data_IF_977842205628
#
_entry.id   IF_977842205628
#
_cell.length_a   1.000
_cell.length_b   1.000
_cell.length_c   1.000
_cell.angle_alpha   90.00
_cell.angle_beta   90.00
_cell.angle_gamma   90.00
#
_symmetry.space_group_name_H-M   'P 1'
#
loop_
_entity.id
_entity.type
_entity.pdbx_description
1 polymer ?
#
# COMPACT_ATOMS: atom_id res chain seq x y z
N UNK A 1 -12.89 -4.06 -1.36
CA UNK A 1 -14.30 -4.59 -2.57
C UNK A 1 -13.02 -4.43 -3.43
N UNK A 2 -12.53 -6.04 -3.12
CA UNK A 2 -11.78 -6.13 -5.13
C UNK A 2 -12.87 -6.31 -6.48
N UNK A 3 -13.23 -5.31 -6.73
CA UNK A 3 -14.11 -4.89 -7.71
C UNK A 3 -13.76 -5.87 -9.07
N UNK A 4 -14.88 -6.28 -9.75
CA UNK A 4 -14.84 -7.43 -11.16
C UNK A 4 -13.56 -6.41 -12.08
N UNK A 5 -13.44 -4.95 -12.17
CA UNK A 5 -12.64 -4.34 -12.77
C UNK A 5 -11.72 -4.40 -11.96
N UNK A 6 -11.07 -4.23 -10.75
CA UNK A 6 -9.85 -4.44 -10.40
C UNK A 6 -9.16 -5.71 -10.84
N UNK A 7 -9.93 -7.02 -10.42
CA UNK A 7 -9.62 -8.13 -11.57
C UNK A 7 -9.39 -8.22 -12.68
N UNK A 8 -10.35 -7.92 -13.54
CA UNK A 8 -9.92 -7.88 -15.03
C UNK A 8 -8.25 -6.75 -15.10
N UNK A 9 -8.46 -5.61 -14.74
CA UNK A 9 -7.59 -4.74 -15.08
C UNK A 9 -6.42 -5.02 -14.65
N UNK A 10 -6.09 -6.27 -13.47
CA UNK A 10 -4.62 -6.40 -13.11
C UNK A 10 -4.47 -8.07 -14.19
N UNK A 11 -5.59 -8.57 -14.66
CA UNK A 11 -5.04 -10.14 -15.29
C UNK A 11 -4.73 -9.00 -17.11
N UNK A 12 -5.61 -7.98 -17.01
CA UNK A 12 -5.48 -7.25 -18.47
C UNK A 12 -4.71 -5.39 -19.07
N UNK A 13 -3.37 -5.63 -18.04
CA UNK A 13 -3.47 -4.02 -17.91
C UNK A 13 -2.62 -3.50 -19.20
N UNK A 14 -2.68 -4.88 -20.62
CA UNK A 14 -3.07 -4.07 -21.73
C UNK A 14 -3.57 -2.98 -22.42
N UNK A 15 -4.86 -3.13 -21.48
CA UNK A 15 -5.73 -1.89 -22.20
C UNK A 15 -6.21 -0.80 -21.72
N UNK A 16 -5.38 -0.76 -20.77
CA UNK A 16 -6.13 0.67 -19.72
C UNK A 16 -4.53 1.04 -19.63
N UNK A 17 -4.92 2.57 -19.92
CA UNK A 17 -2.90 3.56 -19.99
C UNK A 17 -2.78 3.66 -18.27
N UNK A 18 -1.50 3.04 -17.57
CA UNK A 18 -0.90 3.02 -16.53
C UNK A 18 -0.90 4.58 -15.92
N UNK A 19 -0.91 5.92 -16.99
CA UNK A 19 -1.16 7.41 -16.69
C UNK A 19 -2.43 7.29 -16.07
N UNK A 20 -3.36 7.47 -16.75
CA UNK A 20 -4.53 7.51 -16.59
C UNK A 20 -4.97 6.73 -15.11
N UNK A 21 -4.80 5.53 -14.88
CA UNK A 21 -4.95 5.08 -13.70
C UNK A 21 -4.53 5.58 -12.07
N UNK A 22 -2.81 6.20 -12.33
CA UNK A 22 -2.00 6.84 -11.40
C UNK A 22 -2.94 8.19 -11.46
N UNK A 23 -3.63 8.81 -12.09
CA UNK A 23 -3.72 10.37 -12.30
C UNK A 23 -5.53 10.00 -11.65
N UNK A 24 -5.88 9.19 -12.01
CA UNK A 24 -7.82 8.46 -11.67
C UNK A 24 -7.23 7.96 -9.77
N UNK A 25 -6.04 7.99 -9.51
CA UNK A 25 -6.05 7.45 -8.32
C UNK A 25 -6.17 8.30 -7.11
N UNK A 26 -5.03 8.94 -7.57
CA UNK A 26 -4.57 10.40 -6.73
C UNK A 26 -5.44 11.17 -6.58
N UNK A 27 -6.64 11.41 -7.98
CA UNK A 27 -7.73 12.32 -7.81
C UNK A 27 -9.24 11.85 -6.96
N UNK A 28 -8.95 10.32 -7.28
CA UNK A 28 -10.47 9.84 -5.95
C UNK A 28 -9.49 9.95 -4.73
N UNK A 29 -8.33 9.93 -4.24
CA UNK A 29 -7.99 10.31 -3.05
C UNK A 29 -8.05 11.54 -2.31
N UNK A 30 -7.81 12.53 -3.44
CA UNK A 30 -8.35 13.93 -2.86
C UNK A 30 -9.96 14.59 -3.15
N UNK A 31 -10.43 13.95 -3.97
CA UNK A 31 -11.65 13.70 -3.78
C UNK A 31 -12.48 12.96 -2.74
N UNK A 32 -12.02 12.12 -1.83
CA UNK A 32 -12.52 11.10 -1.05
C UNK A 32 -12.48 12.16 0.51
N UNK A 33 -11.07 12.49 0.25
CA UNK A 33 -10.75 13.38 1.42
C UNK A 33 -11.24 13.87 1.81
N UNK A 34 -12.04 15.33 0.44
CA UNK A 34 -12.74 16.11 0.34
C UNK A 34 -13.74 15.82 0.67
N UNK A 35 -14.56 14.82 0.26
CA UNK A 35 -16.27 14.02 0.93
C UNK A 35 -16.23 14.30 2.56
N UNK A 36 -15.07 13.63 2.87
CA UNK A 36 -14.90 13.19 4.26
C UNK A 36 -15.01 14.09 5.25
N UNK A 37 -14.98 15.94 4.77
CA UNK A 37 -14.85 17.37 5.11
C UNK A 37 -16.10 17.52 4.85
N UNK A 38 -16.76 17.57 3.63
CA UNK A 38 -17.87 18.06 3.35
C UNK A 38 -19.18 16.98 3.87
N UNK A 39 -19.25 15.68 3.95
CA UNK A 39 -20.32 15.07 4.50
C UNK A 39 -20.03 14.83 6.22
N UNK A 40 -19.05 15.47 6.99
CA UNK A 40 -18.99 16.12 8.30
C UNK A 40 -19.55 17.53 8.39
N UNK A 41 -19.58 18.28 7.79
CA UNK A 41 -20.36 19.59 7.43
C UNK A 41 -21.56 19.87 7.39
N UNK A 42 -22.16 19.26 6.52
CA UNK A 42 -23.51 18.87 5.60
C UNK A 42 -23.87 18.29 6.69
N UNK A 43 -23.95 16.99 7.37
CA UNK A 43 -24.17 16.54 8.77
C UNK A 43 -24.62 16.99 10.14
N UNK A 44 -23.51 17.98 10.12
CA UNK A 44 -23.03 18.61 11.67
C UNK A 44 -22.15 18.14 12.51
N UNK A 45 -22.36 17.09 11.93
CA UNK A 45 -21.14 15.35 12.58
C UNK A 45 -22.34 14.46 13.33
N UNK A 46 -23.53 14.33 13.03
CA UNK A 46 -24.39 13.87 13.52
C UNK A 46 -24.37 12.54 12.67
N UNK A 47 -24.77 11.72 13.69
CA UNK A 47 -24.75 10.10 12.77
C UNK A 47 -26.03 9.68 12.25
N UNK A 48 -26.10 8.81 12.02
CA UNK A 48 -26.93 8.31 11.21
C UNK A 48 -26.85 6.97 10.28
N UNK A 49 -28.07 6.31 9.49
CA UNK A 49 -27.55 5.32 8.76
C UNK A 49 -26.87 5.82 7.17
N UNK A 50 -27.74 6.95 6.98
CA UNK A 50 -27.12 7.48 5.62
C UNK A 50 -25.76 8.11 6.01
N UNK A 51 -25.19 8.68 7.21
CA UNK A 51 -23.73 8.95 7.19
C UNK A 51 -22.81 8.02 7.12
N UNK A 52 -23.32 7.08 7.82
CA UNK A 52 -22.75 5.48 7.99
C UNK A 52 -22.22 5.27 6.37
N UNK A 53 -23.34 4.78 5.70
CA UNK A 53 -23.31 4.78 4.36
C UNK A 53 -22.42 5.31 3.51
N UNK A 54 -22.73 7.23 3.95
CA UNK A 54 -21.59 7.69 3.05
C UNK A 54 -20.39 7.30 3.09
N UNK A 55 -19.79 7.26 4.69
CA UNK A 55 -18.48 7.18 4.95
C UNK A 55 -17.97 5.71 4.25
N UNK A 56 -19.21 4.79 4.14
CA UNK A 56 -18.06 3.34 4.14
C UNK A 56 -18.30 3.34 2.22
N UNK A 57 -18.99 4.38 1.61
CA UNK A 57 -18.65 4.82 0.08
C UNK A 57 -17.14 5.45 0.06
N UNK A 58 -17.03 6.21 0.58
CA UNK A 58 -15.75 7.67 0.69
C UNK A 58 -14.84 6.16 1.01
N UNK A 59 -15.00 5.38 2.06
CA UNK A 59 -13.57 4.55 2.55
C UNK A 59 -13.47 3.47 1.17
N UNK A 60 -14.52 2.86 0.41
CA UNK A 60 -14.13 2.20 -0.55
C UNK A 60 -13.72 2.78 -1.77
N UNK A 61 -13.85 4.13 -2.04
CA UNK A 61 -13.47 4.45 -3.34
C UNK A 61 -11.83 5.13 -2.52
N UNK A 62 -11.39 5.16 -1.25
CA UNK A 62 -9.80 5.19 -0.64
C UNK A 62 -8.81 3.72 -1.33
N UNK A 63 -10.34 2.64 -0.92
CA UNK A 63 -9.25 1.35 -1.23
C UNK A 63 -9.00 1.52 -3.13
N UNK A 64 -9.99 1.52 -3.92
CA UNK A 64 -10.14 1.57 -5.47
C UNK A 64 -8.76 2.76 -5.66
N UNK A 65 -8.91 3.79 -5.09
CA UNK A 65 -7.74 4.56 -5.15
C UNK A 65 -6.24 4.17 -5.34
N UNK A 66 -6.10 3.77 -4.18
CA UNK A 66 -4.58 3.11 -3.77
C UNK A 66 -4.88 1.57 -4.43
N UNK A 67 -5.82 0.86 -4.98
CA UNK A 67 -5.10 0.01 -5.97
C UNK A 67 -4.91 0.52 -7.36
N UNK A 68 -5.15 1.22 -7.66
CA UNK A 68 -4.74 2.44 -9.05
C UNK A 68 -3.81 3.10 -9.19
N UNK A 69 -3.08 3.71 -8.20
CA UNK A 69 -1.89 4.26 -7.80
C UNK A 69 -0.91 3.76 -7.30
N UNK A 70 -0.85 2.50 -6.49
CA UNK A 70 -0.19 1.40 -5.94
C UNK A 70 0.44 0.44 -7.07
N UNK A 71 -0.49 -0.67 -7.82
CA UNK A 71 -0.63 -1.02 -9.11
C UNK A 71 0.19 -0.11 -9.91
N UNK A 72 -0.21 0.70 -10.60
CA UNK A 72 0.06 1.56 -11.49
C UNK A 72 1.85 2.05 -11.31
N UNK A 73 1.84 2.67 -10.13
CA UNK A 73 3.79 2.57 -9.82
C UNK A 73 4.65 1.27 -9.34
N UNK A 74 3.96 0.94 -9.16
CA UNK A 74 4.61 -0.49 -8.63
C UNK A 74 4.73 -1.14 -10.54
N UNK A 75 4.04 -1.40 -11.23
CA UNK A 75 4.09 -1.70 -12.76
C UNK A 75 5.14 -0.55 -13.00
N UNK A 76 5.04 0.63 -13.14
CA UNK A 76 5.50 1.51 -14.19
C UNK A 76 7.39 1.63 -13.63
N UNK A 77 7.50 2.13 -11.76
CA UNK A 77 8.80 1.32 -11.31
C UNK A 77 9.39 0.17 -12.00
N UNK A 78 8.71 -1.23 -11.89
CA UNK A 78 9.85 -2.04 -12.15
C UNK A 78 10.50 -2.23 -13.73
N UNK A 79 9.95 -1.13 -14.28
CA UNK A 79 10.64 -1.06 -15.90
C UNK A 79 11.89 -0.26 -15.45
N UNK A 80 11.90 0.18 -14.25
CA UNK A 80 13.25 1.41 -14.09
C UNK A 80 14.45 0.37 -12.88
N UNK A 81 15.75 1.32 -12.50
CA UNK A 81 16.56 0.64 -11.37
C UNK A 81 15.63 0.42 -10.04
N UNK A 82 15.70 -0.53 -9.31
CA UNK A 82 15.37 -1.21 -8.25
C UNK A 82 15.74 0.11 -7.17
N UNK A 83 15.92 1.18 -7.52
CA UNK A 83 16.14 2.10 -6.07
C UNK A 83 14.88 2.79 -6.04
N UNK A 84 13.90 2.65 -7.67
CA UNK A 84 13.28 3.74 -7.58
C UNK A 84 11.67 3.35 -7.14
N UNK A 85 11.63 2.02 -7.21
CA UNK A 85 10.36 1.20 -6.53
C UNK A 85 10.91 1.01 -5.15
N UNK A 86 12.19 0.71 -4.29
CA UNK A 86 12.20 0.73 -3.33
C UNK A 86 12.42 2.43 -2.51
N UNK A 87 12.43 2.96 -3.17
CA UNK A 87 12.03 4.76 -2.74
C UNK A 87 10.43 4.95 -2.42
N UNK A 88 9.85 4.32 -3.86
CA UNK A 88 8.28 4.63 -3.39
C UNK A 88 7.68 3.36 -2.43
N UNK A 89 8.63 2.07 -2.11
CA UNK A 89 8.11 1.52 -0.72
C UNK A 89 8.37 2.16 0.37
N UNK A 90 9.07 2.91 0.83
CA UNK A 90 10.02 3.72 1.75
C UNK A 90 8.65 4.52 1.64
N UNK A 91 8.48 5.36 0.92
CA UNK A 91 7.73 6.72 0.74
C UNK A 91 6.15 6.10 1.21
N UNK A 92 5.65 5.22 1.42
CA UNK A 92 4.45 4.60 1.53
C UNK A 92 4.66 3.97 3.04
N UNK A 93 5.81 3.45 3.52
CA UNK A 93 6.04 3.02 5.46
C UNK A 93 6.54 4.84 5.67
N UNK A 94 6.53 5.37 5.09
CA UNK A 94 7.36 7.44 5.45
C UNK A 94 5.35 7.55 6.15
N UNK A 95 4.53 7.63 4.93
CA UNK A 95 3.49 7.93 5.28
C UNK A 95 2.52 7.05 6.19
N UNK A 96 2.86 5.69 6.75
CA UNK A 96 2.65 5.25 7.82
C UNK A 96 2.72 5.93 8.94
N UNK A 97 4.33 6.37 9.37
CA UNK A 97 5.03 6.93 10.88
C UNK A 97 4.89 8.49 10.37
N UNK A 98 4.44 8.79 9.65
CA UNK A 98 3.77 10.06 9.32
C UNK A 98 2.45 10.47 10.22
N UNK A 99 1.29 9.61 9.50
CA UNK A 99 -0.13 9.00 10.16
C UNK A 99 -0.17 9.10 11.74
N UNK A 100 0.92 8.10 11.99
CA UNK A 100 1.19 7.86 13.45
C UNK A 100 1.69 9.17 14.33
N UNK A 101 2.66 9.88 13.72
CA UNK A 101 2.77 11.58 14.29
C UNK A 101 1.66 12.08 14.45
N UNK A 102 0.89 12.50 13.37
CA UNK A 102 -0.45 13.21 13.07
C UNK A 102 -1.19 12.67 14.16
N UNK A 103 -1.48 11.16 14.38
CA UNK A 103 -2.31 10.68 15.37
C UNK A 103 -2.01 10.96 16.74
N UNK A 104 -0.59 11.08 17.66
CA UNK A 104 -0.13 11.38 18.53
C UNK A 104 -0.41 13.01 18.80
N UNK A 105 -0.30 13.78 17.36
CA UNK A 105 -0.29 15.18 17.63
C UNK A 105 -1.97 15.67 17.87
N UNK A 106 -2.84 14.99 17.18
CA UNK A 106 -3.98 14.98 17.16
C UNK A 106 -4.69 15.05 18.24
N UNK A 107 -4.52 13.38 19.08
CA UNK A 107 -4.58 13.09 20.65
C UNK A 107 -4.00 14.12 22.03
N UNK A 108 -2.87 14.81 21.30
CA UNK A 108 -2.96 15.54 22.57
C UNK A 108 -3.16 17.05 22.42
N UNK A 109 -3.60 17.13 21.32
CA UNK A 109 -4.22 18.75 20.96
C UNK A 109 -5.54 18.60 21.29
N UNK A 110 -6.22 17.42 21.37
CA UNK A 110 -8.01 17.66 20.98
C UNK A 110 -8.07 16.50 21.92
N UNK A 111 -7.34 15.85 23.10
CA UNK A 111 -8.08 14.84 24.43
C UNK A 111 -9.43 15.53 25.30
N UNK A 112 -9.20 17.13 25.97
CA UNK A 112 -10.06 17.46 26.32
C UNK A 112 -10.95 18.13 25.54
N UNK A 113 -11.16 18.27 24.69
CA UNK A 113 -12.08 18.79 23.45
C UNK A 113 -13.35 18.21 23.60
N UNK A 114 -14.22 18.28 23.55
CA UNK A 114 -15.68 17.58 23.41
C UNK A 114 -16.41 17.25 21.89
N UNK A 115 -15.10 17.64 21.01
CA UNK A 115 -15.62 17.05 19.60
C UNK A 115 -14.16 16.57 19.30
N UNK A 116 -13.17 15.94 19.91
CA UNK A 116 -11.89 15.84 19.63
C UNK A 116 -11.51 14.82 18.65
N UNK A 117 -12.27 13.82 18.41
CA UNK A 117 -12.10 12.68 17.42
C UNK A 117 -12.27 13.68 16.25
N UNK A 118 -13.50 13.94 16.43
CA UNK A 118 -14.41 14.78 14.93
C UNK A 118 -12.82 15.84 14.48
N UNK A 119 -12.65 16.57 15.08
CA UNK A 119 -11.55 18.34 14.56
C UNK A 119 -10.73 16.94 14.57
N UNK A 120 -10.23 16.29 15.09
CA UNK A 120 -8.81 14.99 14.84
C UNK A 120 -9.14 14.51 13.16
N UNK A 121 -10.11 13.87 12.57
CA UNK A 121 -10.75 13.30 11.91
C UNK A 121 -11.04 14.64 10.44
N UNK A 122 -11.34 15.50 10.82
CA UNK A 122 -11.30 16.37 9.98
C UNK A 122 -9.81 17.06 9.46
N UNK A 123 -9.18 17.25 10.60
CA UNK A 123 -7.32 17.51 9.94
C UNK A 123 -6.67 16.60 9.04
N UNK A 124 -7.19 15.53 9.57
CA UNK A 124 -6.10 14.09 9.04
C UNK A 124 -6.81 14.39 7.47
N UNK A 125 -8.27 14.74 7.14
CA UNK A 125 -8.79 14.86 5.77
C UNK A 125 -8.68 16.05 4.88
N UNK A 126 -8.42 16.84 5.71
CA UNK A 126 -7.73 18.39 5.15
C UNK A 126 -6.18 17.90 4.39
N UNK A 127 -5.34 17.33 5.68
CA UNK A 127 -3.84 17.48 5.41
C UNK A 127 -4.26 15.94 4.30
N UNK A 128 -4.75 15.11 4.18
CA UNK A 128 -4.73 14.04 3.15
C UNK A 128 -4.89 14.55 1.63
N UNK A 129 -5.89 15.56 1.87
CA UNK A 129 -6.44 16.22 0.36
C UNK A 129 -5.34 17.20 0.10
N UNK A 130 -4.44 17.73 0.65
CA UNK A 130 -3.56 18.83 0.59
C UNK A 130 -2.32 17.81 -0.22
N UNK A 131 -1.98 16.81 0.59
CA UNK A 131 -0.70 15.61 0.20
C UNK A 131 -1.51 15.17 -1.27
N UNK A 132 -2.58 14.67 -1.48
CA UNK A 132 -2.94 14.08 -2.95
C UNK A 132 -2.93 14.94 -3.79
N UNK A 133 -3.38 16.22 -3.44
CA UNK A 133 -3.08 17.41 -4.69
C UNK A 133 -1.91 17.34 -4.96
N UNK A 134 -0.94 17.45 -4.23
CA UNK A 134 0.34 18.08 -3.86
C UNK A 134 1.23 16.56 -5.41
N UNK A 135 0.60 15.64 -4.59
CA UNK A 135 1.22 14.19 -5.36
C UNK A 135 0.68 14.56 -6.94
N UNK A 136 -0.95 15.02 -7.06
CA UNK A 136 -1.33 14.74 -8.51
C UNK A 136 -0.75 15.86 -9.48
N UNK A 137 -0.13 16.88 -8.81
CA UNK A 137 0.28 18.04 -9.74
C UNK A 137 2.29 17.76 -9.53
N UNK A 138 2.85 16.79 -8.70
CA UNK A 138 4.31 16.10 -8.84
C UNK A 138 4.31 15.46 -10.28
N UNK A 139 3.60 14.82 -9.98
CA UNK A 139 3.00 12.86 -11.45
C UNK A 139 2.79 14.03 -12.54
N UNK A 140 1.98 14.87 -12.51
CA UNK A 140 1.38 15.63 -13.67
C UNK A 140 3.30 16.21 -14.20
N UNK A 141 3.59 17.07 -13.39
CA UNK A 141 4.86 17.71 -13.78
C UNK A 141 5.68 16.81 -14.24
N UNK A 142 6.40 15.88 -13.49
CA UNK A 142 7.22 14.64 -14.01
C UNK A 142 7.23 13.98 -15.40
N UNK A 143 5.76 13.90 -15.31
CA UNK A 143 5.29 13.15 -16.64
C UNK A 143 5.53 13.76 -17.71
N UNK A 144 4.72 15.67 -17.72
CA UNK A 144 5.35 16.45 -18.76
C UNK A 144 6.47 16.84 -19.19
N UNK A 145 7.63 16.48 -18.08
CA UNK A 145 8.94 17.04 -18.19
C UNK A 145 9.53 15.47 -19.18
N UNK A 146 8.85 14.45 -18.68
CA UNK A 146 9.45 13.23 -19.34
C UNK A 146 9.07 13.66 -21.06
N UNK A 147 8.09 13.74 -21.07
CA UNK A 147 7.43 13.82 -22.53
C UNK A 147 8.24 14.83 -23.45
N UNK A 148 8.55 16.27 -22.53
CA UNK A 148 9.80 16.86 -23.37
C UNK A 148 11.18 16.40 -23.61
N UNK A 149 11.52 15.92 -23.00
CA UNK A 149 12.88 15.33 -23.01
C UNK A 149 13.35 13.81 -24.01
N UNK A 150 11.92 13.61 -24.65
CA UNK A 150 11.66 12.83 -25.85
C UNK A 150 11.97 10.96 -25.52
N UNK A 151 11.08 11.10 -23.97
CA UNK A 151 11.50 8.94 -23.71
C UNK A 151 10.24 8.60 -25.07
N UNK A 152 10.91 7.66 -25.06
CA UNK A 152 10.57 6.98 -25.84
C UNK A 152 8.95 6.03 -25.48
N UNK A 153 8.79 5.39 -24.20
CA UNK A 153 8.24 5.04 -23.82
C UNK A 153 6.91 5.87 -23.67
N UNK A 154 6.80 7.45 -23.59
CA UNK A 154 5.84 8.41 -23.91
C UNK A 154 4.94 8.58 -25.24
N UNK A 155 6.08 8.55 -26.21
CA UNK A 155 5.16 8.69 -27.42
C UNK A 155 4.64 7.50 -27.98
N UNK A 156 4.96 6.48 -27.23
CA UNK A 156 4.07 5.40 -27.40
C UNK A 156 3.38 5.08 -26.46
N UNK A 157 2.74 5.09 -25.43
CA UNK A 157 1.71 5.50 -24.58
C UNK A 157 0.49 6.68 -24.82
N UNK A 158 1.52 8.24 -25.61
CA UNK A 158 0.76 8.84 -26.30
C UNK A 158 -0.31 8.52 -27.55
N UNK A 159 0.44 8.17 -28.46
CA UNK A 159 0.19 6.73 -29.33
C UNK A 159 -1.19 5.72 -29.00
N UNK A 160 -1.24 5.31 -27.92
CA UNK A 160 -1.95 4.30 -27.42
C UNK A 160 -3.00 5.53 -26.98
N UNK A 161 -2.92 6.38 -26.55
CA UNK A 161 -3.74 7.40 -26.05
C UNK A 161 -4.48 8.55 -27.09
N UNK A 162 -4.75 8.13 -28.17
CA UNK A 162 -4.81 8.91 -29.38
C UNK A 162 -4.50 10.39 -29.68
N UNK A 163 -3.41 10.61 -29.05
CA UNK A 163 -2.94 11.87 -29.53
C UNK A 163 -1.40 11.39 -30.40
N UNK A 164 -1.53 11.64 -31.84
CA UNK A 164 -0.38 11.85 -32.63
C UNK A 164 0.17 12.95 -32.58
N UNK A 165 1.41 12.73 -32.11
CA UNK A 165 1.97 13.77 -32.28
C UNK A 165 2.90 13.90 -33.76
N UNK A 166 2.35 14.93 -34.78
CA UNK A 166 2.47 14.77 -35.99
C UNK A 166 4.29 15.03 -36.32
N UNK A 167 4.72 13.57 -36.44
CA UNK A 167 6.17 13.32 -37.12
C UNK A 167 6.13 12.12 -37.99
N UNK A 168 6.28 12.46 -39.31
CA UNK A 168 6.24 11.81 -40.58
C UNK A 168 7.38 10.31 -40.36
N UNK A 169 6.82 9.58 -41.02
CA UNK A 169 7.57 7.99 -40.98
C UNK A 169 8.60 7.18 -41.64
N UNK A 170 9.29 6.48 -40.96
CA UNK A 170 10.40 6.40 -42.04
C UNK A 170 10.51 4.89 -40.92
N UNK A 171 9.82 3.77 -42.40
CA UNK A 171 9.67 3.21 -42.51
C UNK A 171 9.76 1.43 -41.75
N UNK A 172 8.93 0.21 -42.48
CA UNK A 172 8.32 -0.86 -41.51
C UNK A 172 9.96 -1.23 -41.16
N UNK A 173 10.25 -1.85 -39.86
CA UNK A 173 10.56 -3.23 -39.48
C UNK A 173 9.59 -3.65 -38.24
N UNK A 174 8.88 -4.76 -39.60
CA UNK A 174 8.09 -5.49 -39.04
C UNK A 174 7.96 -5.76 -37.25
N UNK A 175 7.55 -5.04 -36.50
CA UNK A 175 7.29 -5.14 -34.99
C UNK A 175 7.31 -6.96 -34.73
N UNK A 176 8.46 -7.64 -34.83
CA UNK A 176 8.14 -9.30 -34.10
C UNK A 176 7.32 -8.92 -32.46
N UNK A 177 6.03 -9.38 -33.23
CA UNK A 177 5.28 -10.05 -31.76
C UNK A 177 5.90 -10.44 -30.90
N UNK A 178 6.31 -9.25 -29.96
CA UNK A 178 6.83 -9.49 -28.63
C UNK A 178 6.25 -10.50 -28.20
N UNK A 179 6.76 -11.88 -27.91
CA UNK A 179 5.98 -13.45 -27.75
C UNK A 179 5.31 -12.72 -26.01
N UNK A 180 4.27 -11.98 -26.24
CA UNK A 180 3.95 -11.60 -24.44
C UNK A 180 3.17 -13.03 -23.59
N UNK A 181 4.19 -13.07 -23.36
CA UNK A 181 3.94 -13.86 -22.10
C UNK A 181 2.52 -13.79 -21.47
N UNK A 182 1.79 -15.23 -21.32
CA UNK A 182 0.45 -15.06 -20.95
C UNK A 182 0.50 -14.87 -19.39
N UNK A 183 -0.40 -13.62 -18.40
CA UNK A 183 -0.32 -13.45 -17.66
C UNK A 183 -0.43 -14.70 -16.31
N UNK A 184 -0.82 -15.57 -16.54
CA UNK A 184 -1.05 -16.94 -16.15
C UNK A 184 0.25 -17.91 -16.09
N UNK A 185 1.48 -17.44 -17.34
CA UNK A 185 2.56 -18.09 -17.35
C UNK A 185 3.62 -17.21 -16.35
N UNK A 186 3.32 -16.14 -16.29
CA UNK A 186 4.01 -15.12 -15.40
C UNK A 186 3.73 -15.39 -13.92
N UNK A 187 2.59 -15.76 -13.73
CA UNK A 187 1.99 -15.92 -12.21
C UNK A 187 2.79 -17.17 -11.87
N UNK A 188 2.63 -18.36 -12.56
CA UNK A 188 3.39 -19.58 -12.01
C UNK A 188 4.82 -19.46 -12.03
N UNK A 189 5.75 -18.89 -12.87
CA UNK A 189 6.94 -18.71 -12.58
C UNK A 189 7.46 -17.94 -11.46
N UNK A 190 6.74 -17.26 -11.08
CA UNK A 190 6.30 -16.55 -10.28
C UNK A 190 5.68 -16.57 -8.25
N UNK A 191 5.19 -17.98 -8.52
CA UNK A 191 4.09 -18.06 -7.32
C UNK A 191 4.90 -18.18 -5.91
N UNK A 192 5.80 -17.60 -5.83
CA UNK A 192 6.93 -17.90 -4.60
C UNK A 192 6.74 -15.99 -4.32
N UNK A 193 7.38 -15.43 -5.31
CA UNK A 193 7.18 -14.17 -4.55
C UNK A 193 5.84 -13.51 -4.59
N UNK A 194 4.75 -14.00 -5.06
CA UNK A 194 3.37 -13.43 -5.52
C UNK A 194 2.99 -14.13 -3.86
N UNK A 195 3.14 -15.47 -3.84
CA UNK A 195 2.87 -15.86 -2.57
C UNK A 195 3.82 -15.07 -1.14
N UNK A 196 4.51 -15.12 -0.99
CA UNK A 196 5.51 -14.40 -0.24
C UNK A 196 4.77 -12.99 0.05
N UNK A 197 4.65 -12.12 -0.68
CA UNK A 197 4.09 -10.65 -0.29
C UNK A 197 2.62 -10.97 -0.40
N UNK A 198 2.15 -11.91 -0.93
CA UNK A 198 0.03 -12.43 0.17
C UNK A 198 0.50 -12.48 1.49
N UNK A 199 1.29 -13.88 1.89
CA UNK A 199 1.55 -13.97 2.97
C UNK A 199 1.75 -12.72 4.06
N UNK A 200 3.02 -12.17 3.78
CA UNK A 200 3.38 -10.89 4.53
C UNK A 200 2.59 -10.05 4.89
N UNK A 201 1.66 -9.37 4.00
CA UNK A 201 0.40 -8.80 4.07
C UNK A 201 -0.41 -8.98 4.92
N UNK A 202 -1.02 -10.46 5.00
CA UNK A 202 -2.01 -11.44 5.14
C UNK A 202 -1.57 -11.36 6.95
N UNK A 203 -0.48 -11.45 6.91
CA UNK A 203 -0.13 -11.72 8.47
C UNK A 203 -0.18 -10.41 9.30
N UNK A 204 0.96 -9.31 8.74
CA UNK A 204 0.57 -7.59 9.59
C UNK A 204 -0.66 -7.19 9.45
N UNK A 205 -1.65 -7.73 8.09
CA UNK A 205 -2.76 -6.79 8.54
C UNK A 205 -3.83 -7.63 9.29
N UNK A 206 -3.59 -8.81 9.67
CA UNK A 206 -4.20 -9.63 10.86
C UNK A 206 -4.32 -9.18 12.18
N UNK A 207 -2.93 -8.79 12.32
CA UNK A 207 -2.16 -7.90 13.74
C UNK A 207 -2.52 -6.85 13.82
N UNK A 208 -2.64 -6.13 13.06
CA UNK A 208 -2.42 -4.47 12.72
C UNK A 208 -3.59 -3.98 12.30
N UNK A 209 -4.42 -3.13 11.92
CA UNK A 209 -4.08 -2.37 13.72
C UNK A 209 -5.46 -2.78 14.56
N UNK A 210 -6.35 -4.22 14.23
CA UNK A 210 -7.08 -4.36 15.06
C UNK A 210 -6.68 -4.98 16.15
N UNK A 211 -6.55 -5.89 16.48
CA UNK A 211 -5.54 -6.74 17.63
C UNK A 211 -4.62 -5.76 18.36
N UNK A 212 -3.88 -4.97 17.96
CA UNK A 212 -3.23 -3.65 19.10
C UNK A 212 -3.87 -2.81 19.32
N UNK A 213 -5.07 -2.41 18.96
CA UNK A 213 -5.99 -1.52 19.36
C UNK A 213 -7.46 -1.81 20.84
N UNK A 214 -7.60 -3.42 20.39
CA UNK A 214 -8.80 -4.04 20.96
C UNK A 214 -8.21 -5.14 21.69
N UNK A 215 -7.58 -5.92 21.53
CA UNK A 215 -7.27 -7.41 22.21
C UNK A 215 -6.22 -7.35 23.12
N UNK A 216 -4.76 -6.00 23.21
CA UNK A 216 -3.52 -5.87 24.15
C UNK A 216 -4.13 -6.21 25.55
N UNK A 217 -5.39 -5.41 25.67
CA UNK A 217 -5.89 -5.59 27.27
C UNK A 217 -5.60 -3.95 28.00
N UNK A 218 -5.59 -4.08 29.28
CA UNK A 218 -5.55 -2.97 30.48
C UNK A 218 -4.06 -2.68 30.31
N UNK A 219 -3.65 -1.14 30.06
CA UNK A 219 -1.73 -1.27 30.35
C UNK A 219 -1.58 0.14 30.77
N UNK A 220 -0.62 0.49 31.84
CA UNK A 220 -0.62 1.59 32.39
C UNK A 220 -0.27 3.08 31.43
N UNK A 221 -0.31 2.86 30.50
CA UNK A 221 -0.27 4.21 28.96
C UNK A 221 -2.08 4.15 28.26
N UNK A 222 -2.47 3.40 29.15
CA UNK A 222 -4.09 3.61 29.13
C UNK A 222 -4.63 3.41 26.89
N UNK A 223 -5.23 4.75 26.67
CA UNK A 223 -5.98 4.53 25.42
C UNK A 223 -4.63 5.26 24.63
N UNK A 224 -2.91 5.61 24.86
CA UNK A 224 -1.73 5.62 24.58
C UNK A 224 -1.13 4.51 24.04
N UNK A 225 -1.35 3.58 24.66
CA UNK A 225 -1.21 2.32 24.46
C UNK A 225 -0.91 1.29 22.91
N UNK A 226 -2.14 1.40 21.90
CA UNK A 226 -2.26 1.64 20.58
C UNK A 226 -1.37 2.43 19.99
N UNK A 227 -1.20 3.66 19.99
CA UNK A 227 -1.08 4.30 19.30
C UNK A 227 0.94 4.49 19.21
N UNK A 228 1.07 4.26 20.56
CA UNK A 228 2.73 4.02 20.84
C UNK A 228 2.50 2.56 19.64
N UNK A 229 2.25 1.23 20.20
CA UNK A 229 2.33 0.15 19.46
C UNK A 229 2.16 -0.06 17.68
N UNK A 230 1.28 1.04 17.09
CA UNK A 230 1.21 1.02 16.17
C UNK A 230 2.14 1.83 14.94
N UNK A 231 2.89 3.34 16.03
CA UNK A 231 3.82 4.27 15.75
C UNK A 231 5.14 3.03 15.41
N UNK A 232 5.65 2.42 16.46
CA UNK A 232 7.07 1.50 16.39
C UNK A 232 6.75 0.84 15.66
N UNK A 233 4.93 -0.18 14.91
CA UNK A 233 5.65 -0.49 13.70
C UNK A 233 5.90 0.04 12.55
N UNK A 234 5.28 0.71 12.39
CA UNK A 234 5.25 2.30 11.36
C UNK A 234 6.80 3.29 11.29
N UNK A 235 7.24 2.96 12.45
CA UNK A 235 8.78 3.06 12.88
C UNK A 235 9.85 2.69 12.21
N UNK A 236 9.52 0.89 12.56
CA UNK A 236 10.44 -0.25 12.36
C UNK A 236 10.28 -0.55 10.43
N UNK A 237 8.92 -0.39 10.07
CA UNK A 237 8.46 -0.75 8.69
C UNK A 237 9.42 0.18 7.91
N UNK A 238 9.52 1.80 8.31
CA UNK A 238 10.29 2.26 7.34
C UNK A 238 11.79 2.35 7.62
N UNK A 239 12.28 1.92 8.66
CA UNK A 239 13.95 1.85 9.04
C UNK A 239 14.19 1.14 7.75
N UNK A 240 13.23 -0.24 8.36
CA UNK A 240 13.81 -1.51 7.08
C UNK A 240 13.03 -1.18 5.65
N UNK A 241 12.71 -0.40 5.02
CA UNK A 241 12.42 -0.60 3.94
C UNK A 241 14.02 0.46 3.09
N UNK A 242 14.99 0.25 4.18
CA UNK A 242 16.43 0.97 4.03
C UNK A 242 17.18 0.02 3.76
N UNK A 243 17.30 -0.73 4.99
CA UNK A 243 17.74 -2.31 5.07
C UNK A 243 18.58 -2.72 3.82
N UNK A 244 17.76 -3.01 2.83
CA UNK A 244 18.11 -3.54 1.28
C UNK A 244 19.30 -2.41 0.39
N UNK A 245 19.08 -1.45 0.77
CA UNK A 245 20.32 -0.19 0.30
C UNK A 245 21.50 -1.02 0.52
N UNK A 246 21.79 -1.99 1.75
CA UNK A 246 23.45 -2.55 1.96
C UNK A 246 23.23 -3.80 1.25
N UNK A 247 23.74 -3.61 0.20
CA UNK A 247 23.57 -5.29 -0.52
C UNK A 247 24.20 -6.66 0.25
N UNK A 248 25.43 -6.46 1.01
CA UNK A 248 25.47 -7.43 1.90
C UNK A 248 24.34 -8.16 2.89
N UNK A 249 23.20 -7.56 2.94
CA UNK A 249 22.57 -7.87 4.18
C UNK A 249 20.84 -8.09 3.36
N UNK A 250 21.08 -7.38 2.18
CA UNK A 250 19.78 -7.97 1.23
C UNK A 250 19.12 -9.35 0.72
N UNK A 251 18.12 -9.64 1.20
CA UNK A 251 17.78 -11.24 0.58
C UNK A 251 17.13 -11.32 -0.63
N UNK A 252 18.35 -11.99 -0.96
CA UNK A 252 18.19 -12.10 -2.75
C UNK A 252 17.57 -13.28 -3.41
N UNK A 253 17.51 -14.77 -1.80
CA UNK A 253 17.22 -15.85 -2.09
C UNK A 253 16.02 -16.59 -2.17
N UNK A 254 15.06 -16.46 -3.35
CA UNK A 254 13.85 -17.11 -3.61
C UNK A 254 13.50 -18.06 -2.26
N UNK A 255 14.60 -18.95 -1.68
CA UNK A 255 14.29 -20.17 -0.76
C UNK A 255 13.80 -19.57 0.39
N UNK A 256 15.20 -18.20 0.82
CA UNK A 256 15.23 -17.70 2.12
C UNK A 256 14.15 -16.61 2.25
N UNK A 257 13.85 -16.10 1.08
CA UNK A 257 12.24 -15.14 1.48
C UNK A 257 11.58 -16.05 2.19
N UNK A 258 10.96 -17.10 1.16
CA UNK A 258 10.19 -18.07 1.71
C UNK A 258 10.24 -18.84 2.95
N UNK A 259 10.98 -18.96 3.45
CA UNK A 259 11.24 -19.49 4.36
C UNK A 259 11.27 -18.09 5.89
N UNK A 260 11.72 -17.40 5.36
CA UNK A 260 11.69 -16.08 6.22
C UNK A 260 10.32 -15.21 6.03
N UNK A 261 9.53 -15.89 5.17
CA UNK A 261 8.01 -15.14 5.25
C UNK A 261 6.98 -16.33 6.17
N UNK A 262 7.62 -17.76 5.89
CA UNK A 262 6.29 -18.84 6.69
C UNK A 262 7.13 -18.60 7.89
N UNK A 263 8.45 -18.11 8.68
CA UNK A 263 8.75 -17.93 9.97
C UNK A 263 8.04 -17.05 10.47
N UNK A 264 7.25 -15.65 10.00
CA UNK A 264 7.00 -14.90 10.52
C UNK A 264 5.58 -15.46 11.26
N UNK A 265 5.05 -16.67 10.55
CA UNK A 265 3.24 -16.95 11.38
C UNK A 265 3.93 -17.51 12.77
N UNK A 266 4.89 -17.17 12.96
CA UNK A 266 5.33 -17.49 14.47
C UNK A 266 4.89 -17.12 15.42
N UNK A 267 5.34 -15.15 15.28
CA UNK A 267 4.36 -14.21 15.46
C UNK A 267 2.83 -14.14 16.15
N UNK A 268 2.01 -15.02 15.43
CA UNK A 268 0.74 -15.36 15.82
C UNK A 268 0.98 -16.29 17.48
N UNK A 269 1.28 -17.69 17.67
CA UNK A 269 1.28 -17.71 18.98
C UNK A 269 2.38 -16.78 19.82
N UNK A 270 3.22 -16.14 19.18
CA UNK A 270 3.85 -15.40 20.07
C UNK A 270 3.14 -13.83 20.96
N UNK A 271 2.11 -13.12 19.76
CA UNK A 271 1.40 -12.23 20.46
C UNK A 271 0.25 -12.41 21.08
N UNK A 272 -0.40 -13.93 20.43
CA UNK A 272 -1.39 -14.62 21.49
C UNK A 272 -0.80 -15.08 23.17
N UNK A 273 0.42 -15.47 23.12
CA UNK A 273 1.15 -15.36 24.77
C UNK A 273 1.84 -14.48 25.26
N UNK A 274 1.87 -13.49 24.70
CA UNK A 274 2.54 -11.60 25.26
C UNK A 274 0.90 -11.38 25.73
N UNK A 275 0.18 -11.35 24.89
CA UNK A 275 -1.08 -11.08 25.66
C UNK A 275 -1.60 -10.99 27.30
N UNK A 276 -1.75 -12.49 26.84
CA UNK A 276 -1.83 -13.34 28.17
C UNK A 276 -0.79 -13.28 29.16
N UNK A 277 0.71 -13.24 29.34
CA UNK A 277 1.25 -13.34 30.27
C UNK A 277 2.44 -12.41 30.17
N UNK A 278 2.93 -11.74 29.20
CA UNK A 278 3.30 -11.03 28.79
C UNK A 278 3.40 -9.38 29.09
N UNK A 279 4.94 -8.82 29.37
CA UNK A 279 4.44 -7.27 29.46
C UNK A 279 4.11 -6.57 28.36
N UNK A 280 4.10 -5.17 28.49
CA UNK A 280 4.31 -4.22 27.36
C UNK A 280 5.16 -4.27 26.65
N UNK A 281 6.38 -3.66 27.50
CA UNK A 281 7.54 -3.96 26.81
C UNK A 281 8.30 -5.49 25.39
N UNK A 282 7.81 -6.58 25.82
CA UNK A 282 7.23 -7.59 24.76
C UNK A 282 6.51 -6.87 24.11
N UNK A 283 5.36 -6.56 24.05
CA UNK A 283 4.44 -6.21 22.75
C UNK A 283 5.27 -5.14 21.93
N UNK A 284 5.39 -4.19 22.37
CA UNK A 284 6.34 -3.56 21.76
C UNK A 284 7.25 -3.98 21.01
N UNK A 285 8.28 -5.00 21.41
CA UNK A 285 8.97 -5.55 20.75
C UNK A 285 8.72 -6.65 19.44
N UNK A 286 7.86 -7.04 20.00
CA UNK A 286 6.76 -7.86 18.88
C UNK A 286 6.69 -7.10 17.70
N UNK A 287 6.08 -6.10 18.03
CA UNK A 287 5.59 -4.91 16.83
C UNK A 287 6.45 -4.52 15.95
N UNK A 288 7.60 -3.84 17.06
CA UNK A 288 8.72 -3.65 16.33
C UNK A 288 9.11 -4.63 14.89
N UNK A 289 9.21 -5.94 15.72
CA UNK A 289 9.84 -6.79 14.95
C UNK A 289 8.68 -7.22 13.91
N UNK A 290 7.34 -7.67 14.14
CA UNK A 290 6.59 -7.35 12.85
C UNK A 290 6.56 -6.08 12.06
N UNK A 291 6.88 -4.62 12.12
CA UNK A 291 7.07 -3.78 11.09
C UNK A 291 8.24 -3.79 10.57
N UNK A 292 9.62 -4.04 11.03
CA UNK A 292 11.09 -4.74 10.66
C UNK A 292 10.79 -5.60 9.31
N UNK A 293 9.97 -6.63 9.98
CA UNK A 293 9.73 -7.77 9.10
C UNK A 293 9.47 -7.15 7.89
N UNK A 294 7.77 -6.43 8.28
CA UNK A 294 7.51 -6.55 7.06
C UNK A 294 7.69 -5.65 6.02
N UNK A 295 8.56 -4.28 6.60
CA UNK A 295 9.20 -3.57 5.39
C UNK A 295 10.62 -4.09 4.68
N UNK A 296 11.42 -5.05 5.31
CA UNK A 296 12.16 -5.46 4.58
C UNK A 296 12.01 -6.64 3.83
N UNK A 297 10.90 -7.80 4.41
CA UNK A 297 10.87 -8.64 3.39
C UNK A 297 9.88 -8.05 2.36
N UNK A 298 9.64 -7.13 2.21
CA UNK A 298 8.57 -6.07 1.20
C UNK A 298 9.34 -5.85 0.16
N UNK A 299 9.83 -5.20 0.58
CA UNK A 299 11.32 -4.77 -0.29
C UNK A 299 12.10 -5.60 -1.12
N UNK A 300 12.83 -6.78 -0.57
CA UNK A 300 13.19 -7.67 -0.86
C UNK A 300 12.15 -8.07 -2.04
N UNK A 301 11.45 -8.54 -1.93
CA UNK A 301 10.42 -9.28 -2.51
C UNK A 301 10.21 -8.28 -4.16
N UNK A 302 9.67 -6.91 -3.90
CA UNK A 302 9.57 -6.08 -5.23
C UNK A 302 10.61 -5.92 -5.91
N UNK A 303 11.55 -5.57 -5.37
CA UNK A 303 13.02 -5.37 -6.09
C UNK A 303 13.22 -6.14 -6.60
N UNK A 304 13.68 -7.40 -6.37
CA UNK A 304 14.04 -8.68 -6.76
C UNK A 304 13.20 -9.52 -7.97
N UNK A 305 12.27 -9.86 -7.53
CA UNK A 305 10.98 -10.21 -8.70
C UNK A 305 11.21 -9.74 -10.00
N UNK A 306 10.89 -8.65 -10.68
CA UNK A 306 10.90 -8.12 -11.88
C UNK A 306 12.62 -7.86 -12.35
N UNK A 307 13.49 -8.20 -11.51
CA UNK A 307 14.81 -8.51 -12.21
C UNK A 307 14.81 -9.08 -13.44
N UNK A 308 14.59 -9.86 -13.36
CA UNK A 308 15.22 -11.40 -14.28
C UNK A 308 13.91 -11.08 -15.79
N UNK A 309 12.92 -10.21 -15.58
CA UNK A 309 12.28 -9.98 -16.92
C UNK A 309 12.29 -8.61 -17.77
N UNK A 310 11.92 -8.09 -18.90
CA UNK A 310 12.06 -6.96 -19.09
C UNK A 310 11.02 -6.53 -19.51
N UNK A 311 10.64 -5.33 -20.00
CA UNK A 311 9.55 -4.52 -20.92
C UNK A 311 8.65 -4.51 -20.09
N UNK A 312 7.58 -5.59 -21.05
CA UNK A 312 6.04 -5.17 -20.90
C UNK A 312 6.11 -6.64 -19.72
N UNK A 313 7.10 -7.82 -19.19
CA UNK A 313 6.50 -8.31 -18.38
C UNK A 313 6.82 -8.15 -16.86
N UNK A 314 7.69 -7.62 -16.72
CA UNK A 314 8.23 -6.52 -15.73
C UNK A 314 7.13 -5.70 -15.30
N UNK A 315 6.13 -4.66 -15.61
CA UNK A 315 5.42 -3.97 -15.62
C UNK A 315 4.14 -4.59 -14.96
N UNK A 316 3.80 -6.17 -15.66
CA UNK A 316 2.96 -7.32 -15.65
C UNK A 316 3.11 -7.50 -14.14
N UNK A 317 4.13 -7.78 -13.77
CA UNK A 317 4.73 -8.50 -12.57
C UNK A 317 4.64 -7.66 -11.43
N UNK A 318 4.63 -6.26 -12.26
CA UNK A 318 4.83 -5.30 -10.76
C UNK A 318 3.27 -5.31 -9.92
N UNK A 319 2.45 -5.17 -11.31
CA UNK A 319 0.74 -5.21 -11.11
C UNK A 319 0.68 -6.31 -10.17
N UNK A 320 0.31 -7.82 -10.61
CA UNK A 320 0.68 -8.53 -10.41
C UNK A 320 1.11 -9.07 -8.76
N UNK A 321 2.30 -8.45 -8.27
CA UNK A 321 2.81 -8.25 -6.95
C UNK A 321 1.66 -7.18 -5.98
N UNK A 322 1.33 -6.33 -6.61
CA UNK A 322 0.42 -5.42 -6.25
C UNK A 322 -1.14 -6.02 -5.76
N UNK A 323 -1.66 -6.78 -6.60
CA UNK A 323 -2.61 -7.37 -6.53
C UNK A 323 -2.44 -8.42 -5.43
N UNK A 324 -1.75 -9.00 -5.65
CA UNK A 324 -1.40 -10.07 -4.41
C UNK A 324 -0.78 -9.68 -2.98
N UNK A 325 -0.40 -8.57 -2.88
CA UNK A 325 -0.54 -7.57 -1.56
C UNK A 325 -1.83 -6.82 -1.44
N UNK A 326 -2.96 -6.85 -2.19
CA UNK A 326 -3.95 -6.18 -1.68
C UNK A 326 -4.83 -7.07 -1.33
N UNK A 327 -4.65 -8.87 -1.96
CA UNK A 327 -5.44 -9.46 -1.74
C UNK A 327 -4.77 -9.80 0.09
N UNK A 328 -3.46 -10.18 -0.12
CA UNK A 328 -3.07 -10.08 1.84
C UNK A 328 -3.52 -9.31 2.69
N UNK A 329 -3.75 -7.83 2.46
CA UNK A 329 -3.95 -6.78 2.72
C UNK A 329 -5.72 -7.15 3.12
N UNK A 330 -6.67 -7.81 2.33
CA UNK A 330 -8.20 -7.95 2.43
C UNK A 330 -8.38 -9.07 3.38
N UNK A 331 -7.54 -10.50 2.97
CA UNK A 331 -7.69 -11.27 3.88
C UNK A 331 -7.20 -11.09 5.66
N UNK A 332 -5.99 -10.59 5.56
CA UNK A 332 -5.50 -10.02 6.56
C UNK A 332 -6.26 -9.16 7.38
N UNK A 333 -7.66 -8.32 7.33
CA UNK A 333 -8.34 -7.78 8.11
C UNK A 333 -9.65 -8.72 8.23
N UNK A 334 -9.96 -9.80 7.31
CA UNK A 334 -10.99 -10.58 7.52
C UNK A 334 -10.38 -11.68 8.83
N UNK A 335 -8.96 -11.97 8.66
CA UNK A 335 -8.65 -12.74 9.86
C UNK A 335 -8.15 -12.07 11.25
N UNK A 336 -8.45 -10.74 11.28
CA UNK A 336 -7.61 -9.72 12.48
C UNK A 336 -9.48 -10.43 13.21
N UNK A 337 -10.45 -10.18 12.58
CA UNK A 337 -11.67 -10.43 13.53
C UNK A 337 -11.16 -12.01 14.43
N UNK A 338 -10.70 -13.00 13.76
CA UNK A 338 -10.62 -14.26 14.72
C UNK A 338 -9.96 -13.98 16.03
N UNK A 339 -9.01 -13.27 16.19
CA UNK A 339 -8.69 -12.72 17.51
C UNK A 339 -9.61 -12.63 18.31
N UNK A 340 -11.09 -11.96 17.83
CA UNK A 340 -12.15 -11.43 19.00
C UNK A 340 -12.96 -12.72 19.54
N UNK A 341 -12.64 -13.51 18.61
CA UNK A 341 -13.39 -15.03 18.59
C UNK A 341 -13.06 -15.35 20.09
N UNK A 342 -14.45 -16.03 21.18
CA UNK A 342 -13.76 -16.40 22.58
C UNK A 342 -13.63 -15.27 23.95
N UNK A 343 -13.33 -14.03 22.79
CA UNK A 343 -13.58 -12.98 24.10
C UNK A 343 -15.41 -12.92 23.59
N UNK A 344 -16.12 -13.03 25.08
CA UNK A 344 -18.05 -13.12 25.18
C UNK A 344 -18.29 -11.63 25.57
N UNK A 345 -18.84 -11.32 24.15
CA UNK A 345 -19.81 -10.36 24.07
C UNK A 345 -20.83 -10.30 24.35
#
# INVERSE_FOLDING_TARGET
MLTTIDYYMYLFPAKINTRLRILLGYTMFSLSSLAVVILDVATLGKGGIGTFIGTCIISASFGVGNGHVQGGMTGDLSLMCPEFIQSFYAGLAASGALTSILRFITKAAFENSQDGLRKGATLFSTISCFFGLLCLSIVTFYRSKAACEGSLTVTADLAAGGIQTNHDPVSPENPARIERWSTMKLLFENKDYVLDLFLIYLLTFAIIPGFLAEDTGSHSMGSWYPIVLIACTYTWDLLATYIPLIEQIKMTSRKWLLIAVLARFLLIPAFYYTVKYGGQGLMILLTSFLGLSHGYLSVCVVTEAPKVYKGPEQNALGNLLVFSLLGGIFCGAILDWLWLIGKGW
#
